data_IF_924159653168
#
_entry.id   IF_924159653168
#
_cell.length_a   1.000
_cell.length_b   1.000
_cell.length_c   1.000
_cell.angle_alpha   90.00
_cell.angle_beta   90.00
_cell.angle_gamma   90.00
#
_symmetry.space_group_name_H-M   'P 1'
#
loop_
_entity.id
_entity.type
_entity.pdbx_description
1 polymer ?
#
# COMPACT_ATOMS: atom_id res chain seq x y z
N UNK A 1 5.16 33.94 71.07
CA UNK A 1 4.47 34.32 70.15
C UNK A 1 4.52 32.97 69.17
N UNK A 2 3.89 32.72 69.22
CA UNK A 2 3.42 31.19 68.36
C UNK A 2 2.96 31.61 66.99
N UNK A 3 3.99 31.08 65.86
CA UNK A 3 3.44 30.96 64.64
C UNK A 3 3.25 30.41 64.26
N UNK A 4 2.01 29.90 63.80
CA UNK A 4 1.07 29.23 63.07
C UNK A 4 1.06 29.11 61.42
N UNK A 5 2.08 28.06 61.06
CA UNK A 5 1.85 28.19 59.61
C UNK A 5 0.71 27.07 58.83
N UNK A 6 -0.27 27.62 58.42
CA UNK A 6 -0.59 26.68 57.38
C UNK A 6 -0.97 26.73 55.79
N UNK A 7 -0.49 25.23 56.33
CA UNK A 7 0.13 24.78 54.70
C UNK A 7 -1.30 24.65 53.87
N UNK A 8 -1.76 25.21 53.02
CA UNK A 8 -3.28 24.74 52.07
C UNK A 8 -2.90 24.00 51.07
N UNK A 9 -2.50 22.74 50.80
CA UNK A 9 -2.48 21.49 50.03
C UNK A 9 -3.67 21.51 49.18
N UNK A 10 -3.27 22.16 47.80
CA UNK A 10 -4.11 22.29 47.01
C UNK A 10 -3.70 21.15 45.56
N UNK A 11 -4.78 19.86 46.00
CA UNK A 11 -4.82 18.99 44.63
C UNK A 11 -5.16 19.35 43.64
N UNK A 12 -3.94 19.17 42.82
CA UNK A 12 -4.51 19.57 41.48
C UNK A 12 -5.03 18.61 40.83
N UNK A 13 -6.57 17.86 40.62
CA UNK A 13 -6.65 17.07 39.95
C UNK A 13 -6.47 17.10 38.22
N UNK A 14 -5.32 16.79 37.66
CA UNK A 14 -5.32 16.78 36.34
C UNK A 14 -6.07 15.81 35.82
N UNK A 15 -7.41 16.50 34.86
CA UNK A 15 -8.10 16.14 33.88
C UNK A 15 -7.65 15.76 32.40
N UNK A 16 -6.72 14.55 32.29
CA UNK A 16 -6.51 14.23 30.69
C UNK A 16 -7.35 14.01 30.02
N UNK A 17 -8.05 15.62 29.21
CA UNK A 17 -8.35 15.39 27.67
C UNK A 17 -7.79 14.77 26.85
N UNK A 18 -8.60 13.64 26.37
CA UNK A 18 -8.01 13.36 25.53
C UNK A 18 -8.71 13.93 23.85
N UNK A 19 -7.27 15.09 23.59
CA UNK A 19 -7.90 15.57 22.67
C UNK A 19 -8.04 15.42 20.90
N UNK A 20 -8.69 15.16 20.28
CA UNK A 20 -8.17 14.82 19.24
C UNK A 20 -7.13 14.88 18.34
N UNK A 21 -6.26 13.98 17.70
CA UNK A 21 -5.21 13.88 16.93
C UNK A 21 -4.47 14.25 15.91
N UNK A 22 -3.96 15.17 15.71
CA UNK A 22 -3.73 15.66 14.69
C UNK A 22 -3.10 14.93 13.44
N UNK A 23 -3.30 14.71 11.79
CA UNK A 23 -3.02 13.90 11.24
C UNK A 23 -3.29 14.82 10.13
N UNK A 24 -1.82 14.39 9.17
CA UNK A 24 -1.53 15.14 7.65
C UNK A 24 -0.62 14.09 7.15
N UNK A 25 -0.28 14.25 5.76
CA UNK A 25 0.55 13.52 4.85
C UNK A 25 0.67 12.27 5.03
N UNK A 26 1.43 11.47 5.01
CA UNK A 26 1.91 10.05 4.78
C UNK A 26 1.85 9.49 6.31
N UNK A 27 1.04 9.29 6.74
CA UNK A 27 0.82 8.24 8.08
C UNK A 27 1.35 6.58 7.94
N UNK A 28 1.42 6.08 7.24
CA UNK A 28 1.86 4.47 7.01
C UNK A 28 2.92 4.30 6.51
N UNK A 29 3.73 3.27 7.22
CA UNK A 29 4.84 2.87 6.57
C UNK A 29 4.58 1.88 5.44
N UNK A 30 5.33 0.95 5.11
CA UNK A 30 5.06 0.05 3.87
C UNK A 30 6.55 -1.00 4.21
N UNK A 31 6.42 -2.25 3.73
CA UNK A 31 7.19 -3.09 3.49
C UNK A 31 6.85 -3.88 2.59
N UNK A 32 7.62 -4.48 1.68
CA UNK A 32 7.64 -5.74 0.76
C UNK A 32 7.69 -7.18 1.74
N UNK A 33 6.77 -7.98 1.04
CA UNK A 33 6.30 -9.24 1.87
C UNK A 33 7.37 -10.25 0.53
N UNK A 34 8.72 -10.56 1.55
CA UNK A 34 9.17 -11.68 0.68
C UNK A 34 9.18 -13.17 0.92
N UNK A 35 8.27 -13.60 1.28
CA UNK A 35 7.93 -14.96 2.00
C UNK A 35 6.87 -14.86 3.02
N UNK A 36 5.87 -16.11 3.08
CA UNK A 36 5.42 -16.09 4.07
C UNK A 36 5.28 -17.83 4.86
N UNK A 37 5.71 -17.96 5.73
CA UNK A 37 6.22 -19.08 6.61
C UNK A 37 4.04 -19.32 6.88
N UNK A 38 3.35 -19.96 6.84
CA UNK A 38 1.81 -20.28 7.37
C UNK A 38 2.04 -21.14 8.22
N UNK A 39 2.86 -21.86 8.86
CA UNK A 39 3.13 -22.76 9.88
C UNK A 39 3.34 -22.15 11.00
N UNK A 40 4.24 -21.08 10.92
CA UNK A 40 5.20 -20.45 12.21
C UNK A 40 4.11 -18.95 12.10
N UNK A 41 3.39 -18.93 11.13
CA UNK A 41 2.63 -17.31 10.79
C UNK A 41 3.55 -16.16 10.72
N UNK A 42 4.88 -16.95 9.83
CA UNK A 42 5.29 -15.40 10.12
C UNK A 42 5.98 -14.53 8.51
N UNK A 43 6.38 -13.35 8.52
CA UNK A 43 6.57 -12.73 7.03
C UNK A 43 7.82 -12.78 6.82
N UNK A 44 8.54 -12.98 6.27
CA UNK A 44 9.92 -11.95 5.61
C UNK A 44 9.49 -10.92 4.79
N UNK A 45 10.14 -9.85 5.72
CA UNK A 45 9.90 -8.43 5.23
C UNK A 45 11.17 -7.81 4.70
N UNK A 46 10.57 -6.70 3.36
CA UNK A 46 12.15 -5.42 3.42
C UNK A 46 12.32 -4.55 4.22
N UNK A 47 11.52 -4.42 5.31
CA UNK A 47 12.26 -3.64 6.10
C UNK A 47 10.89 -3.81 7.02
N UNK A 48 11.71 -3.38 8.37
CA UNK A 48 10.47 -3.35 9.81
C UNK A 48 10.43 -2.02 9.98
N UNK A 49 11.07 -1.13 9.38
CA UNK A 49 11.11 0.59 10.20
C UNK A 49 9.47 0.61 9.89
N UNK A 50 8.87 1.56 11.21
CA UNK A 50 7.66 1.96 11.24
C UNK A 50 5.96 0.54 11.64
N UNK A 51 7.17 0.01 11.87
CA UNK A 51 6.09 -1.35 12.48
C UNK A 51 6.60 -1.58 14.10
N UNK A 52 5.64 -2.18 14.59
CA UNK A 52 6.42 -2.15 16.49
C UNK A 52 4.91 -3.69 16.80
N UNK A 53 5.66 -4.42 18.03
CA UNK A 53 4.72 -5.08 18.92
C UNK A 53 3.53 -4.81 18.60
N UNK A 54 2.32 -5.42 18.63
CA UNK A 54 1.33 -4.86 18.99
C UNK A 54 0.38 -3.37 17.93
N UNK A 55 1.12 -3.49 17.04
CA UNK A 55 0.87 -2.73 15.67
C UNK A 55 -0.30 -3.55 14.96
N UNK A 56 -1.11 -2.89 14.43
CA UNK A 56 -2.08 -2.79 13.75
C UNK A 56 -1.28 -2.81 11.99
N UNK A 57 -2.03 -3.82 11.07
CA UNK A 57 -1.12 -3.53 9.89
C UNK A 57 -2.29 -4.07 8.65
N UNK A 58 -2.45 -3.86 7.66
CA UNK A 58 -2.87 -4.66 6.55
C UNK A 58 -2.33 -5.34 5.85
N UNK A 59 -2.18 -6.92 5.29
CA UNK A 59 -1.45 -7.36 4.81
C UNK A 59 -2.48 -7.54 2.76
N UNK A 60 -1.94 -7.22 2.05
CA UNK A 60 -2.57 -6.81 0.79
C UNK A 60 -1.49 -7.94 -0.34
N UNK A 61 -1.96 -8.12 -1.06
CA UNK A 61 -1.72 -8.37 -2.52
C UNK A 61 -2.35 -7.62 -3.62
N UNK A 62 -1.23 -6.88 -4.50
CA UNK A 62 -1.31 -5.63 -5.16
C UNK A 62 -1.69 -6.92 -6.51
N UNK A 63 -0.84 -7.40 -7.20
CA UNK A 63 -0.63 -8.02 -8.33
C UNK A 63 -0.82 -9.56 -8.60
N UNK A 64 -1.00 -10.36 -9.63
CA UNK A 64 -1.03 -11.96 -9.69
C UNK A 64 -2.27 -12.09 -10.45
N UNK A 65 -2.84 -11.70 -11.41
CA UNK A 65 -4.37 -11.62 -11.92
C UNK A 65 -3.53 -12.36 -13.44
N UNK A 66 -3.71 -13.10 -14.16
CA UNK A 66 -3.54 -13.88 -15.62
C UNK A 66 -4.34 -13.19 -16.31
N UNK A 67 -3.75 -13.04 -17.48
CA UNK A 67 -4.50 -12.06 -18.40
C UNK A 67 -3.97 -12.87 -20.15
N UNK A 68 -4.78 -12.35 -20.73
CA UNK A 68 -4.47 -13.12 -22.41
C UNK A 68 -3.26 -11.89 -23.09
N UNK A 69 -2.18 -13.00 -23.41
CA UNK A 69 -0.87 -12.52 -23.80
C UNK A 69 -1.02 -12.57 -25.43
N UNK A 70 -2.32 -13.37 -25.90
CA UNK A 70 -2.17 -13.67 -27.15
C UNK A 70 -2.27 -12.14 -27.94
N UNK A 71 -1.52 -12.00 -29.17
CA UNK A 71 -1.88 -10.94 -30.32
C UNK A 71 -3.27 -11.20 -31.11
N UNK A 72 -4.22 -10.69 -30.45
CA UNK A 72 -5.47 -10.84 -30.88
C UNK A 72 -6.11 -9.71 -30.02
N UNK A 73 -7.69 -9.71 -30.60
CA UNK A 73 -8.87 -8.37 -30.24
C UNK A 73 -8.59 -9.02 -28.77
N UNK A 74 -8.38 -10.39 -28.07
CA UNK A 74 -8.74 -10.60 -26.58
C UNK A 74 -7.27 -9.92 -25.85
N UNK A 75 -6.45 -9.82 -26.88
CA UNK A 75 -4.87 -8.98 -25.86
C UNK A 75 -5.20 -8.01 -23.77
N UNK A 76 -4.58 -8.53 -23.20
CA UNK A 76 -5.03 -7.56 -21.72
C UNK A 76 -5.97 -8.10 -21.33
N UNK A 77 -7.05 -8.79 -21.71
CA UNK A 77 -8.34 -9.47 -21.24
C UNK A 77 -7.67 -10.21 -19.88
N UNK A 78 -8.01 -10.03 -18.58
CA UNK A 78 -8.11 -10.52 -17.46
C UNK A 78 -8.67 -11.96 -17.51
N UNK A 79 -8.14 -13.38 -17.13
CA UNK A 79 -8.46 -14.35 -17.24
C UNK A 79 -8.44 -15.13 -16.10
N UNK A 80 -7.87 -14.61 -15.08
CA UNK A 80 -8.02 -14.74 -13.62
C UNK A 80 -7.67 -13.81 -13.01
N UNK A 81 -8.63 -13.67 -11.74
CA UNK A 81 -7.47 -12.66 -10.65
C UNK A 81 -6.59 -13.52 -9.63
N UNK A 82 -6.52 -14.75 -9.92
CA UNK A 82 -5.11 -15.30 -8.85
C UNK A 82 -5.38 -14.47 -7.21
N UNK A 83 -4.78 -14.35 -6.75
CA UNK A 83 -4.92 -13.77 -5.67
C UNK A 83 -4.71 -12.40 -5.30
N UNK A 84 -4.65 -11.71 -6.73
CA UNK A 84 -4.92 -9.89 -6.78
C UNK A 84 -5.85 -9.40 -5.28
N UNK A 85 -5.55 -8.71 -5.16
CA UNK A 85 -6.46 -8.01 -3.93
C UNK A 85 -6.89 -8.57 -3.41
N UNK A 86 -6.38 -9.50 -2.85
CA UNK A 86 -7.00 -10.11 -1.05
C UNK A 86 -6.43 -9.24 -0.09
N UNK A 87 -6.79 -8.83 0.78
CA UNK A 87 -6.16 -8.49 1.61
C UNK A 87 -6.38 -8.73 3.31
N UNK A 88 -6.45 -8.91 4.26
CA UNK A 88 -6.06 -9.13 5.55
C UNK A 88 -5.84 -7.81 6.62
N UNK A 89 -6.29 -7.43 7.81
CA UNK A 89 -6.02 -7.32 9.07
C UNK A 89 -5.70 -7.90 9.91
N UNK A 90 -3.98 -7.55 10.30
CA UNK A 90 -2.99 -8.49 10.97
C UNK A 90 -2.69 -7.62 12.21
N UNK A 91 -2.38 -8.28 13.31
CA UNK A 91 -1.63 -7.62 14.75
C UNK A 91 -0.45 -8.13 14.70
N UNK A 92 0.74 -7.68 14.51
CA UNK A 92 2.48 -7.97 15.07
C UNK A 92 2.26 -8.39 16.83
N UNK A 93 2.39 -9.46 16.90
CA UNK A 93 2.84 -10.66 18.11
C UNK A 93 4.56 -10.24 18.04
N UNK A 94 5.02 -10.22 17.61
CA UNK A 94 6.70 -10.34 17.44
C UNK A 94 7.53 -9.16 16.51
N UNK A 95 8.31 -8.68 16.37
CA UNK A 95 9.70 -8.84 15.26
C UNK A 95 11.13 -9.53 15.81
N UNK A 96 11.19 -9.89 15.24
CA UNK A 96 12.82 -10.39 14.82
C UNK A 96 13.89 -10.32 13.98
N UNK A 97 14.46 -9.27 13.62
CA UNK A 97 15.10 -8.90 12.67
C UNK A 97 14.17 -8.12 11.31
N UNK A 98 13.94 -9.40 10.43
CA UNK A 98 13.25 -8.46 9.40
C UNK A 98 11.98 -9.66 9.41
N UNK A 99 11.87 -10.57 9.92
CA UNK A 99 10.58 -11.41 10.22
C UNK A 99 9.98 -10.75 11.41
N UNK A 100 8.56 -11.07 10.78
CA UNK A 100 7.56 -10.16 11.75
C UNK A 100 6.34 -11.63 11.89
N UNK A 101 6.29 -11.97 13.65
CA UNK A 101 5.07 -12.53 13.68
C UNK A 101 4.19 -12.17 13.59
N UNK A 102 2.67 -12.47 13.01
CA UNK A 102 1.43 -12.32 13.73
C UNK A 102 0.52 -12.77 14.71
N UNK A 103 0.17 -12.62 15.05
CA UNK A 103 -0.92 -12.53 16.55
C UNK A 103 -2.17 -13.71 15.67
N UNK A 104 -2.44 -13.81 14.56
CA UNK A 104 -3.37 -14.55 14.29
C UNK A 104 -3.01 -15.55 12.72
N UNK A 105 -3.43 -16.40 12.29
CA UNK A 105 -3.20 -17.19 11.12
C UNK A 105 -3.93 -16.32 10.02
N UNK A 106 -3.10 -16.47 9.36
CA UNK A 106 -3.76 -15.21 7.81
C UNK A 106 -4.88 -16.49 7.89
N UNK A 107 -5.86 -15.99 7.08
CA UNK A 107 -7.45 -16.97 5.94
C UNK A 107 -7.09 -17.02 4.64
N UNK A 108 -6.25 -16.14 4.33
CA UNK A 108 -6.20 -16.21 2.65
C UNK A 108 -5.04 -16.44 2.10
N UNK A 109 -4.90 -17.41 0.93
CA UNK A 109 -3.55 -17.65 0.67
C UNK A 109 -3.33 -16.25 -0.19
N UNK A 110 -1.62 -16.41 -0.15
CA UNK A 110 -1.05 -14.97 -0.87
C UNK A 110 0.22 -15.76 -1.52
N UNK A 111 0.28 -15.20 -3.05
CA UNK A 111 1.59 -15.49 -3.65
C UNK A 111 2.35 -13.44 -4.12
N UNK A 112 3.49 -14.07 -3.34
CA UNK A 112 4.44 -13.19 -3.13
C UNK A 112 4.97 -12.71 -4.46
N UNK A 113 4.88 -13.10 -5.64
CA UNK A 113 5.03 -13.05 -6.84
C UNK A 113 4.61 -11.82 -7.38
N UNK A 114 3.16 -12.26 -6.59
CA UNK A 114 2.39 -10.90 -7.13
C UNK A 114 2.25 -9.52 -6.21
N UNK A 115 3.43 -9.59 -5.97
CA UNK A 115 3.63 -7.80 -5.32
C UNK A 115 3.21 -7.64 -3.63
N UNK A 116 3.00 -8.60 -2.56
CA UNK A 116 2.41 -8.53 -1.18
C UNK A 116 3.18 -7.81 -0.44
N UNK A 117 1.88 -6.84 0.04
CA UNK A 117 2.87 -5.57 1.03
C UNK A 117 2.12 -5.72 2.23
N UNK A 118 2.76 -5.55 3.42
CA UNK A 118 2.46 -4.78 4.76
C UNK A 118 2.39 -3.14 4.64
N UNK A 119 1.31 -2.91 5.47
CA UNK A 119 0.98 -1.09 5.21
C UNK A 119 0.10 -1.38 6.66
N UNK A 120 1.52 -0.09 7.15
CA UNK A 120 1.06 0.12 9.02
C UNK A 120 -0.48 0.17 8.98
N UNK A 121 -0.75 0.09 10.04
CA UNK A 121 -2.62 0.55 10.12
C UNK A 121 -2.87 1.46 11.66
N UNK A 122 -2.02 3.09 11.68
CA UNK A 122 -2.19 3.64 13.15
C UNK A 122 -3.73 3.58 13.36
N UNK A 123 -4.10 3.65 14.87
CA UNK A 123 -5.27 3.37 15.68
C UNK A 123 -5.11 5.29 16.40
N UNK A 124 -6.22 6.12 16.23
CA UNK A 124 -6.66 7.22 16.65
C UNK A 124 -8.07 6.97 17.69
N UNK A 125 -7.78 6.60 18.28
CA UNK A 125 -8.58 6.12 19.81
C UNK A 125 -9.55 7.26 19.98
N UNK A 126 -8.79 8.09 20.35
CA UNK A 126 -9.55 9.70 20.69
C UNK A 126 -10.02 10.59 19.37
N UNK A 127 -9.78 9.69 18.33
CA UNK A 127 -10.22 10.65 16.91
C UNK A 127 -9.02 11.14 16.33
N UNK A 128 -9.17 11.51 14.54
CA UNK A 128 -8.27 12.12 14.02
C UNK A 128 -8.78 13.31 13.18
N UNK A 129 -7.95 13.99 13.36
CA UNK A 129 -8.45 15.50 12.82
C UNK A 129 -7.16 15.61 11.87
N UNK A 130 -7.94 15.55 10.56
CA UNK A 130 -7.16 16.20 9.31
C UNK A 130 -6.98 17.50 9.30
N UNK A 131 -5.86 17.53 9.47
CA UNK A 131 -5.47 19.04 9.35
C UNK A 131 -4.99 20.13 8.29
N UNK A 132 -4.58 18.69 7.14
CA UNK A 132 -3.59 18.87 6.09
C UNK A 132 -3.62 17.97 5.40
N UNK A 133 -4.09 17.83 4.03
CA UNK A 133 -3.38 16.79 3.06
C UNK A 133 -3.37 15.92 3.60
N UNK A 134 -3.93 15.26 3.95
CA UNK A 134 -3.99 13.27 3.74
C UNK A 134 -3.42 12.47 2.96
N UNK A 135 -2.30 11.68 2.80
CA UNK A 135 -2.35 11.12 1.44
C UNK A 135 -1.58 9.81 1.94
N UNK A 136 -1.06 8.98 0.49
CA UNK A 136 -0.22 7.93 0.53
C UNK A 136 0.70 8.34 0.31
N UNK A 137 1.93 7.33 0.42
CA UNK A 137 3.41 6.78 -0.54
C UNK A 137 2.91 6.73 -2.04
N UNK A 138 3.08 7.08 -2.90
CA UNK A 138 2.91 6.45 -4.32
C UNK A 138 3.47 5.24 -4.71
N UNK A 139 2.44 4.16 -5.41
CA UNK A 139 3.14 3.07 -5.50
C UNK A 139 4.36 3.14 -6.03
N UNK A 140 5.56 2.26 -5.79
CA UNK A 140 6.61 1.93 -6.40
C UNK A 140 7.12 0.93 -7.71
N UNK A 141 5.90 -0.10 -7.09
CA UNK A 141 6.31 -1.54 -8.31
C UNK A 141 6.21 -2.68 -7.07
N UNK A 142 6.53 -2.35 -5.58
CA UNK A 142 6.44 -3.52 -4.53
C UNK A 142 5.53 -3.00 -3.87
N UNK A 143 5.99 -1.60 -3.31
CA UNK A 143 4.91 -0.66 -2.15
C UNK A 143 4.36 0.21 -2.51
N UNK A 144 3.25 0.99 -1.53
CA UNK A 144 3.05 2.37 -1.60
C UNK A 144 1.27 1.85 -2.15
N UNK A 145 0.90 3.01 -2.29
CA UNK A 145 -0.51 3.40 -3.38
C UNK A 145 -1.69 3.14 -2.17
N UNK A 146 -1.69 2.97 -0.98
CA UNK A 146 -2.47 2.55 0.13
C UNK A 146 -2.21 3.50 1.21
N UNK A 147 -3.37 3.91 1.45
CA UNK A 147 -3.30 4.77 2.85
C UNK A 147 -4.43 4.24 4.07
N UNK A 148 -4.60 3.48 4.81
CA UNK A 148 -4.82 3.03 6.18
C UNK A 148 -5.17 3.86 7.51
N UNK A 149 -5.86 3.79 8.00
CA UNK A 149 -6.10 4.33 9.31
C UNK A 149 -6.97 3.58 9.78
N UNK A 150 -7.52 3.54 11.41
CA UNK A 150 -8.51 3.43 12.10
C UNK A 150 -8.97 4.24 13.10
N UNK A 151 -9.81 4.84 13.58
CA UNK A 151 -10.34 5.69 14.44
C UNK A 151 -11.50 5.55 14.62
N UNK A 152 -11.68 6.12 15.81
CA UNK A 152 -13.41 6.03 16.70
C UNK A 152 -14.01 7.41 15.81
N UNK A 153 -13.23 8.37 15.48
CA UNK A 153 -13.92 9.44 14.13
C UNK A 153 -13.11 9.90 13.83
N UNK A 154 -13.42 10.27 12.13
CA UNK A 154 -12.20 11.57 11.38
C UNK A 154 -12.98 12.48 11.54
N UNK A 155 -12.84 13.87 12.01
CA UNK A 155 -12.52 14.81 11.33
C UNK A 155 -11.79 15.56 10.09
N UNK A 156 -12.66 16.24 8.98
CA UNK A 156 -11.68 17.07 8.27
C UNK A 156 -11.61 18.29 7.83
N UNK A 157 -10.55 18.92 8.17
CA UNK A 157 -10.34 20.71 7.83
C UNK A 157 -9.61 20.86 6.69
N UNK A 158 -8.72 19.32 6.29
CA UNK A 158 -8.64 19.78 4.73
C UNK A 158 -8.82 17.83 4.36
N UNK A 159 -8.44 17.90 2.60
CA UNK A 159 -9.10 16.73 2.06
C UNK A 159 -7.97 15.64 2.46
N UNK A 160 -8.43 13.85 2.26
CA UNK A 160 -8.13 12.95 2.00
C UNK A 160 -7.72 12.79 0.52
N UNK A 161 -6.12 13.02 0.03
CA UNK A 161 -6.40 12.68 -1.66
C UNK A 161 -5.08 11.68 -1.77
N UNK A 162 -5.34 10.52 -2.41
CA UNK A 162 -5.26 9.62 -3.15
C UNK A 162 -4.62 9.70 -4.36
N UNK A 163 -5.13 10.53 -4.96
CA UNK A 163 -5.43 10.83 -6.79
C UNK A 163 -4.26 10.78 -7.25
N UNK A 164 -3.32 9.41 -8.27
CA UNK A 164 -2.53 8.89 -8.90
C UNK A 164 -1.57 8.55 -7.57
N UNK A 165 -1.83 7.65 -6.82
CA UNK A 165 -1.08 7.29 -5.71
C UNK A 165 -0.95 5.57 -6.09
N UNK A 166 -1.99 5.04 -7.02
CA UNK A 166 -2.30 3.90 -7.58
C UNK A 166 -0.91 3.49 -8.29
N UNK A 167 -1.43 2.46 -9.31
CA UNK A 167 -0.39 1.75 -10.08
C UNK A 167 0.03 2.74 -10.94
N UNK A 168 0.98 2.80 -11.58
CA UNK A 168 1.81 3.78 -12.42
C UNK A 168 1.36 3.48 -14.09
N UNK A 169 1.07 4.75 -14.01
CA UNK A 169 0.32 4.90 -15.63
C UNK A 169 1.88 4.53 -16.67
N UNK A 170 1.56 4.29 -18.12
CA UNK A 170 2.67 4.03 -19.03
C UNK A 170 3.28 4.60 -19.22
N UNK A 171 4.60 4.63 -19.85
CA UNK A 171 5.53 5.40 -20.19
C UNK A 171 4.72 5.74 -21.45
N UNK A 172 5.21 6.64 -22.38
CA UNK A 172 5.22 7.10 -23.84
C UNK A 172 6.36 6.48 -24.20
N UNK A 173 6.28 5.47 -25.45
CA UNK A 173 7.59 5.66 -26.29
C UNK A 173 8.24 6.98 -27.09
N UNK A 174 9.06 7.37 -26.48
CA UNK A 174 9.92 8.72 -27.29
C UNK A 174 10.11 7.71 -27.80
N UNK A 175 10.67 8.15 -29.42
CA UNK A 175 11.12 7.96 -30.76
C UNK A 175 10.58 7.39 -31.44
N UNK A 176 9.07 8.14 -32.28
CA UNK A 176 8.20 7.64 -33.15
C UNK A 176 9.02 8.35 -34.30
N UNK A 177 10.30 8.16 -35.47
CA UNK A 177 9.88 8.46 -36.44
C UNK A 177 8.83 8.22 -37.63
N UNK A 178 8.36 9.27 -37.97
CA UNK A 178 6.51 8.71 -38.41
C UNK A 178 6.81 8.23 -39.82
N UNK A 179 7.38 7.09 -39.88
CA UNK A 179 7.57 6.45 -41.34
C UNK A 179 6.03 5.78 -41.74
N UNK A 180 4.76 6.30 -41.62
CA UNK A 180 3.55 5.50 -42.40
C UNK A 180 4.23 5.67 -43.30
N UNK A 181 4.13 4.12 -43.52
CA UNK A 181 4.07 3.66 -44.98
C UNK A 181 3.00 2.42 -45.37
N UNK A 182 2.22 2.63 -46.16
CA UNK A 182 1.26 1.59 -46.77
C UNK A 182 1.66 0.63 -47.27
N UNK A 183 3.03 0.35 -47.30
CA UNK A 183 3.45 -1.64 -48.14
C UNK A 183 3.59 -2.28 -46.56
N UNK A 184 3.14 -1.41 -45.37
CA UNK A 184 3.22 -2.15 -44.27
C UNK A 184 1.86 -2.29 -42.81
N UNK A 185 1.28 -3.25 -43.01
CA UNK A 185 0.20 -3.17 -42.38
C UNK A 185 0.72 -3.47 -40.43
N UNK A 186 0.13 -2.43 -40.04
CA UNK A 186 0.36 -2.82 -38.62
C UNK A 186 -1.05 -2.36 -37.58
N UNK A 187 -1.22 -4.42 -37.66
CA UNK A 187 -2.66 -4.56 -36.92
C UNK A 187 -2.50 -5.39 -35.85
N UNK A 188 -1.07 -5.16 -35.44
CA UNK A 188 -1.07 -6.47 -33.64
C UNK A 188 -1.92 -5.45 -32.59
N UNK A 189 -1.95 -6.23 -31.89
CA UNK A 189 -2.54 -6.00 -30.58
C UNK A 189 -1.71 -5.56 -29.30
N UNK A 190 -0.46 -6.15 -29.46
CA UNK A 190 0.52 -6.02 -28.76
C UNK A 190 2.23 -6.11 -29.34
N UNK A 191 2.99 -5.49 -29.21
CA UNK A 191 4.44 -5.02 -29.86
C UNK A 191 5.47 -5.33 -29.16
N UNK A 192 6.73 -5.48 -29.63
CA UNK A 192 7.74 -5.51 -28.89
C UNK A 192 8.09 -4.08 -27.66
N UNK A 193 8.37 -4.38 -26.58
CA UNK A 193 9.39 -3.10 -25.79
C UNK A 193 9.80 -2.47 -26.62
N UNK A 194 10.79 -2.75 -27.80
CA UNK A 194 11.65 -1.78 -28.19
C UNK A 194 10.75 -1.39 -29.80
N UNK A 195 9.56 -1.60 -29.87
CA UNK A 195 8.85 -1.11 -31.42
C UNK A 195 8.17 0.20 -30.94
N UNK A 196 8.75 1.19 -31.49
CA UNK A 196 7.85 2.77 -31.62
C UNK A 196 6.79 2.68 -32.50
N UNK A 197 5.87 1.37 -32.25
CA UNK A 197 4.37 1.27 -32.69
C UNK A 197 3.44 1.23 -31.54
N UNK A 198 4.12 0.92 -30.59
CA UNK A 198 3.32 1.09 -28.95
C UNK A 198 3.85 1.92 -28.12
N UNK A 199 3.15 2.07 -27.11
CA UNK A 199 3.10 2.92 -25.97
C UNK A 199 3.47 1.91 -25.04
N UNK A 200 4.11 2.16 -23.89
CA UNK A 200 4.24 1.05 -22.68
C UNK A 200 2.66 1.01 -22.10
N UNK A 201 2.22 0.26 -21.61
CA UNK A 201 1.02 -0.07 -20.93
C UNK A 201 1.43 0.18 -19.03
N UNK A 202 0.08 0.68 -18.63
CA UNK A 202 0.55 1.07 -17.25
C UNK A 202 0.45 -0.81 -16.61
N UNK A 203 1.06 -0.14 -15.19
CA UNK A 203 0.35 -1.20 -14.55
C UNK A 203 -0.83 -1.50 -14.25
N UNK A 204 -1.57 -2.84 -13.62
CA UNK A 204 -1.96 -2.92 -12.75
C UNK A 204 -2.35 -4.24 -12.32
N UNK A 205 -3.25 -5.22 -11.72
CA UNK A 205 -3.39 -6.47 -11.02
C UNK A 205 -2.57 -7.45 -11.98
N UNK A 206 -2.12 -7.49 -13.20
CA UNK A 206 -1.29 -8.33 -13.77
C UNK A 206 0.22 -7.62 -13.63
N UNK A 207 1.08 -8.69 -13.53
CA UNK A 207 2.20 -7.84 -14.03
C UNK A 207 2.24 -7.39 -15.42
N UNK A 208 3.34 -6.79 -15.91
CA UNK A 208 3.12 -6.58 -17.39
C UNK A 208 4.09 -7.82 -18.03
N UNK A 209 3.50 -8.28 -19.39
CA UNK A 209 4.04 -9.12 -20.09
C UNK A 209 5.92 -8.76 -20.49
N UNK A 210 6.52 -9.45 -20.14
CA UNK A 210 7.65 -9.57 -20.54
C UNK A 210 8.09 -9.72 -21.98
N UNK A 211 8.47 -8.06 -22.68
CA UNK A 211 9.04 -8.15 -23.93
C UNK A 211 7.87 -7.82 -24.63
N UNK A 212 6.69 -7.40 -24.10
CA UNK A 212 5.43 -6.94 -24.96
C UNK A 212 4.76 -5.92 -24.11
N UNK A 213 4.63 -5.00 -25.07
CA UNK A 213 3.89 -3.43 -24.89
C UNK A 213 2.44 -3.47 -25.50
#
# INVERSE_FOLDING_TARGET
MKKIILLALASLSIYFTQAQENISGIINAYAAVQSIDYCTNTLQVSTVNGFAEGDALILIQMQGATINVSNTAAYGSVTGLGQAGRYERAVIAAINGLEITLDKALLNPYDTDGAVQIVSMPAYGSGALVTDILTARPWDGSTGGILALEASTISLQAPIDVSGKGFRGGSAALNYSGDCTFLSNYNDFAYDEASIRGAHKGEGISAIATGRE
#
